data_IF_644256224763
#
_entry.id   IF_644256224763
#
_cell.length_a   1.000
_cell.length_b   1.000
_cell.length_c   1.000
_cell.angle_alpha   90.00
_cell.angle_beta   90.00
_cell.angle_gamma   90.00
#
_symmetry.space_group_name_H-M   'P 1'
#
loop_
_entity.id
_entity.type
_entity.pdbx_description
1 polymer ?
#
# COMPACT_ATOMS: atom_id res chain seq x y z
N UNK A 1 -6.96 18.37 -25.53
CA UNK A 1 -6.78 17.01 -25.04
C UNK A 1 -8.21 16.47 -24.03
N UNK A 2 -8.82 15.98 -24.58
CA UNK A 2 -10.73 15.99 -24.16
C UNK A 2 -10.80 14.91 -22.91
N UNK A 3 -11.18 15.85 -21.73
CA UNK A 3 -11.05 15.20 -20.10
C UNK A 3 -12.64 14.56 -20.15
N UNK A 4 -13.46 13.77 -20.43
CA UNK A 4 -14.44 13.72 -20.42
C UNK A 4 -14.36 12.16 -20.70
N UNK A 5 -14.55 11.11 -19.64
CA UNK A 5 -14.64 10.01 -19.31
C UNK A 5 -13.27 8.73 -18.81
N UNK A 6 -12.97 9.29 -17.80
CA UNK A 6 -11.58 8.68 -16.81
C UNK A 6 -12.60 8.08 -16.14
N UNK A 7 -13.78 7.03 -16.87
CA UNK A 7 -14.19 6.21 -15.71
C UNK A 7 -12.90 4.97 -15.47
N UNK A 8 -13.09 5.71 -13.61
CA UNK A 8 -12.09 4.73 -13.27
C UNK A 8 -12.46 3.48 -13.28
N UNK A 9 -11.62 1.92 -13.82
CA UNK A 9 -12.42 1.16 -14.10
C UNK A 9 -12.51 0.67 -12.90
N UNK A 10 -12.18 0.31 -11.62
CA UNK A 10 -12.54 -0.06 -10.49
C UNK A 10 -13.23 0.87 -9.26
N UNK A 11 -14.38 1.16 -9.57
CA UNK A 11 -15.35 1.50 -9.09
C UNK A 11 -16.21 0.22 -7.73
N UNK A 12 -15.08 -0.10 -6.95
CA UNK A 12 -15.39 -1.09 -5.93
C UNK A 12 -16.73 -0.33 -5.21
N UNK A 13 -18.40 -1.33 -5.60
CA UNK A 13 -19.55 -0.74 -5.04
C UNK A 13 -19.63 -0.97 -3.71
N UNK A 14 -18.83 -1.72 -3.18
CA UNK A 14 -18.78 -1.92 -1.45
C UNK A 14 -17.92 -0.65 -1.07
N UNK A 15 -17.27 -0.29 -1.54
CA UNK A 15 -16.40 1.10 -0.88
C UNK A 15 -17.16 1.92 -1.35
N UNK A 16 -17.82 2.34 -2.29
CA UNK A 16 -18.56 3.54 -2.08
C UNK A 16 -19.82 4.00 -1.81
N UNK A 17 -20.26 2.34 -1.55
CA UNK A 17 -21.48 2.53 -0.37
C UNK A 17 -21.27 2.77 0.72
N UNK A 18 -19.73 2.69 1.82
CA UNK A 18 -19.45 2.77 2.63
C UNK A 18 -19.20 4.09 2.86
N UNK A 19 -18.66 4.59 2.13
CA UNK A 19 -18.34 5.76 1.93
C UNK A 19 -19.47 7.19 1.95
N UNK A 20 -20.53 6.53 1.30
CA UNK A 20 -21.59 7.34 1.37
C UNK A 20 -22.45 7.38 3.04
N UNK A 21 -22.37 5.72 3.05
CA UNK A 21 -23.28 5.84 5.06
C UNK A 21 -22.33 6.31 5.89
N UNK A 22 -21.25 6.68 5.76
CA UNK A 22 -20.05 7.64 6.66
C UNK A 22 -20.66 8.79 6.52
N UNK A 23 -21.07 9.37 5.54
CA UNK A 23 -21.55 10.47 5.48
C UNK A 23 -20.42 11.28 4.29
N UNK A 24 -19.32 10.82 4.08
CA UNK A 24 -18.24 11.10 3.27
C UNK A 24 -18.59 11.48 2.04
N UNK A 25 -19.25 10.89 1.34
CA UNK A 25 -19.50 10.99 -0.17
C UNK A 25 -21.16 11.88 -0.43
N UNK A 26 -21.33 13.42 -0.79
CA UNK A 26 -22.46 13.22 -0.87
C UNK A 26 -23.37 13.22 -2.45
N UNK A 27 -24.91 13.05 -2.17
CA UNK A 27 -25.50 12.52 -3.52
C UNK A 27 -25.43 13.13 -4.78
N UNK A 28 -25.13 14.66 -4.54
CA UNK A 28 -24.90 15.60 -5.57
C UNK A 28 -23.46 15.71 -5.88
N UNK A 29 -22.44 15.46 -5.88
CA UNK A 29 -20.97 15.38 -5.76
C UNK A 29 -20.77 15.15 -7.60
N UNK A 30 -19.81 15.77 -8.47
CA UNK A 30 -19.53 15.16 -9.27
C UNK A 30 -18.79 14.30 -9.80
N UNK A 31 -18.76 13.29 -10.81
CA UNK A 31 -17.92 11.97 -10.65
C UNK A 31 -16.44 12.17 -10.39
N UNK A 32 -15.69 13.48 -10.90
CA UNK A 32 -14.57 13.82 -10.55
C UNK A 32 -13.76 13.70 -9.15
N UNK A 33 -15.11 14.69 -8.29
CA UNK A 33 -15.07 14.80 -7.16
C UNK A 33 -14.97 13.53 -6.14
N UNK A 34 -16.01 12.85 -6.47
CA UNK A 34 -15.96 11.18 -5.57
C UNK A 34 -15.10 10.55 -5.65
N UNK A 35 -14.22 10.83 -6.80
CA UNK A 35 -12.94 10.13 -7.43
C UNK A 35 -11.91 10.46 -6.66
N UNK A 36 -11.59 11.63 -6.44
CA UNK A 36 -10.41 12.46 -5.81
C UNK A 36 -10.81 12.19 -4.42
N UNK A 37 -11.89 11.98 -3.83
CA UNK A 37 -11.73 11.89 -2.19
C UNK A 37 -11.72 10.48 -1.77
N UNK A 38 -12.49 9.28 -2.76
CA UNK A 38 -11.53 8.05 -2.63
C UNK A 38 -10.04 7.89 -2.78
N UNK A 39 -9.91 8.98 -3.41
CA UNK A 39 -7.93 8.20 -3.80
C UNK A 39 -7.25 8.99 -2.38
N UNK A 40 -7.96 9.93 -2.14
CA UNK A 40 -7.24 10.73 -0.81
C UNK A 40 -7.45 10.13 0.68
N UNK A 41 -9.12 9.39 0.67
CA UNK A 41 -8.68 8.10 2.25
C UNK A 41 -8.07 7.14 1.77
N UNK A 42 -7.88 6.63 0.42
CA UNK A 42 -7.16 4.68 0.38
C UNK A 42 -5.75 5.32 0.78
N UNK A 43 -5.46 6.88 0.32
CA UNK A 43 -3.66 6.78 0.59
C UNK A 43 -3.39 7.24 1.92
N UNK A 44 -4.99 8.08 2.51
CA UNK A 44 -4.49 8.34 3.71
C UNK A 44 -4.61 7.42 5.17
N UNK A 45 -5.67 6.46 4.91
CA UNK A 45 -5.79 5.05 5.41
C UNK A 45 -4.71 4.12 5.30
N UNK A 46 -3.52 3.79 3.87
CA UNK A 46 -2.50 3.40 3.73
C UNK A 46 -1.22 3.76 4.08
N UNK A 47 -1.09 5.09 4.52
CA UNK A 47 -0.41 5.91 5.10
C UNK A 47 0.09 5.19 7.21
N UNK A 48 -1.16 5.76 7.44
CA UNK A 48 -1.67 5.34 8.69
C UNK A 48 -1.74 3.62 9.25
N UNK A 49 -2.19 2.87 8.28
CA UNK A 49 -1.66 1.39 8.68
C UNK A 49 0.12 1.58 8.66
N UNK A 50 0.66 1.67 7.31
CA UNK A 50 2.13 1.59 7.28
C UNK A 50 2.49 2.13 8.30
N UNK A 51 2.55 3.12 8.69
CA UNK A 51 3.52 4.22 10.07
C UNK A 51 3.12 2.95 10.87
N UNK A 52 1.51 2.67 11.35
CA UNK A 52 1.33 2.08 12.40
C UNK A 52 2.32 0.76 12.59
N UNK A 53 2.19 -0.27 11.48
CA UNK A 53 2.81 -1.22 11.02
C UNK A 53 4.21 -1.18 11.70
N UNK A 54 5.13 0.00 10.71
CA UNK A 54 6.66 0.57 10.77
C UNK A 54 6.89 0.23 12.68
N UNK A 55 6.07 1.06 12.91
CA UNK A 55 6.44 1.19 14.33
C UNK A 55 6.04 0.18 15.38
N UNK A 56 5.05 -0.84 14.91
CA UNK A 56 4.81 -1.91 15.73
C UNK A 56 6.16 -2.88 15.64
N UNK A 57 6.53 -2.96 14.30
CA UNK A 57 7.49 -3.79 13.39
C UNK A 57 9.16 -2.99 14.56
N UNK A 58 8.78 -1.81 14.55
CA UNK A 58 10.23 -0.98 15.65
C UNK A 58 10.19 -1.54 17.03
N UNK A 59 9.17 -1.54 17.64
CA UNK A 59 9.41 -2.10 18.82
C UNK A 59 9.77 -3.39 19.24
N UNK A 60 8.52 -4.38 18.43
CA UNK A 60 8.74 -5.75 18.15
C UNK A 60 9.79 -6.28 17.76
N UNK A 61 10.98 -6.15 16.87
CA UNK A 61 11.82 -6.52 16.36
C UNK A 61 12.52 -7.59 16.40
N UNK A 62 13.02 -7.46 17.89
CA UNK A 62 13.28 -8.34 18.73
C UNK A 62 12.24 -10.15 18.85
N UNK A 63 11.09 -10.01 18.41
CA UNK A 63 10.50 -11.06 18.80
C UNK A 63 10.13 -11.95 17.25
N UNK A 64 10.29 -13.24 17.63
CA UNK A 64 10.23 -13.77 16.47
C UNK A 64 8.92 -14.31 16.03
N UNK A 65 8.14 -13.65 16.44
CA UNK A 65 6.19 -14.01 16.35
C UNK A 65 6.38 -12.40 14.98
N UNK A 66 6.75 -11.21 15.65
CA UNK A 66 6.58 -10.09 14.46
C UNK A 66 7.47 -10.69 13.52
N UNK A 67 8.55 -11.19 13.01
CA UNK A 67 9.43 -11.44 12.12
C UNK A 67 8.82 -12.47 11.26
N UNK A 68 7.76 -13.24 12.00
CA UNK A 68 7.01 -14.60 10.93
C UNK A 68 6.13 -13.65 10.20
N UNK A 69 5.60 -12.46 11.02
CA UNK A 69 3.79 -12.02 10.49
C UNK A 69 4.41 -11.27 9.82
N UNK A 70 5.47 -10.46 9.80
CA UNK A 70 5.91 -9.88 8.51
C UNK A 70 6.68 -10.70 7.30
N UNK A 71 7.08 -11.55 7.61
CA UNK A 71 7.20 -12.87 6.59
C UNK A 71 5.95 -12.98 5.71
N UNK A 72 5.09 -13.83 6.86
CA UNK A 72 4.09 -14.24 5.91
C UNK A 72 2.74 -13.27 4.68
N UNK A 73 3.03 -11.84 5.52
CA UNK A 73 2.38 -10.70 4.72
C UNK A 73 3.42 -10.36 3.52
N UNK A 74 4.59 -10.27 3.78
CA UNK A 74 5.21 -9.89 2.46
C UNK A 74 4.95 -11.01 1.64
N UNK A 75 5.18 -12.29 1.71
CA UNK A 75 4.88 -13.39 1.11
C UNK A 75 3.66 -13.43 0.17
N UNK A 76 2.41 -13.02 0.92
CA UNK A 76 0.66 -12.59 0.30
C UNK A 76 1.25 -11.73 -0.31
N UNK A 77 1.41 -10.82 -0.57
CA UNK A 77 2.08 -9.54 -1.10
C UNK A 77 2.82 -9.97 -2.21
N UNK A 78 4.25 -10.73 -2.60
CA UNK A 78 4.67 -11.14 -3.56
C UNK A 78 3.53 -12.19 -4.76
N UNK A 79 2.96 -13.17 -3.89
CA UNK A 79 2.19 -13.51 -4.51
C UNK A 79 0.84 -13.39 -4.90
N UNK A 80 0.31 -12.22 -4.50
CA UNK A 80 -1.22 -11.94 -4.75
C UNK A 80 -0.40 -11.24 -6.10
N UNK A 81 0.73 -10.17 -5.84
CA UNK A 81 1.16 -9.06 -6.80
C UNK A 81 1.88 -9.47 -7.96
N UNK A 82 2.48 -10.85 -8.00
CA UNK A 82 2.86 -11.01 -9.04
C UNK A 82 2.07 -11.89 -10.16
N UNK A 83 0.99 -11.95 -9.31
CA UNK A 83 -0.43 -12.76 -10.33
C UNK A 83 -0.69 -11.72 -11.09
N UNK A 84 -1.27 -10.69 -10.77
CA UNK A 84 -1.75 -9.37 -10.94
C UNK A 84 -1.05 -8.05 -12.19
N UNK A 85 0.40 -8.50 -12.05
CA UNK A 85 1.13 -7.05 -12.24
C UNK A 85 1.27 -6.88 -13.36
N UNK A 86 0.03 -7.68 -14.62
CA UNK A 86 0.28 -7.00 -15.59
C UNK A 86 -0.94 -6.18 -16.20
N UNK A 87 -2.19 -6.70 -15.38
CA UNK A 87 -3.79 -5.98 -15.27
C UNK A 87 -3.90 -4.35 -14.80
N UNK A 88 -4.35 -3.79 -15.58
CA UNK A 88 -4.31 -2.44 -15.24
C UNK A 88 -4.11 -0.69 -15.39
N UNK A 89 -3.93 0.35 -15.24
CA UNK A 89 -3.32 1.48 -14.96
C UNK A 89 -2.62 1.81 -13.98
N UNK A 90 -2.30 1.37 -12.45
CA UNK A 90 -1.63 1.11 -12.08
C UNK A 90 -0.13 0.78 -11.91
N UNK A 91 0.29 0.47 -13.04
CA UNK A 91 1.53 -0.28 -12.96
C UNK A 91 2.62 0.68 -11.97
N UNK A 92 2.86 1.37 -11.75
CA UNK A 92 3.92 1.84 -10.89
C UNK A 92 3.91 1.08 -9.97
N UNK A 93 2.66 1.67 -8.96
CA UNK A 93 2.14 1.46 -7.93
C UNK A 93 2.39 0.05 -7.57
N UNK A 94 1.63 -0.83 -8.03
CA UNK A 94 1.89 -2.38 -8.11
C UNK A 94 3.49 -3.25 -8.79
N UNK A 95 4.08 -2.52 -9.30
CA UNK A 95 5.42 -2.55 -9.13
C UNK A 95 6.68 -2.31 -7.87
N UNK A 96 6.60 -0.73 -8.00
CA UNK A 96 6.57 -0.54 -6.03
C UNK A 96 6.41 -1.33 -5.52
N UNK A 97 4.78 -1.69 -4.95
CA UNK A 97 4.94 -2.75 -3.74
C UNK A 97 5.53 -3.94 -3.91
N UNK A 98 5.07 -4.51 -5.04
CA UNK A 98 5.90 -5.97 -5.49
C UNK A 98 7.38 -6.04 -4.85
N UNK A 99 8.59 -4.68 -5.47
CA UNK A 99 9.71 -4.99 -5.43
C UNK A 99 9.84 -4.40 -3.56
N UNK A 100 9.31 -3.76 -3.50
CA UNK A 100 9.53 -3.62 -1.30
C UNK A 100 8.73 -4.68 -0.80
N UNK A 101 8.07 -5.63 -1.30
CA UNK A 101 7.62 -6.90 -0.73
C UNK A 101 8.71 -7.87 -0.70
N UNK A 102 9.46 -7.82 -2.01
CA UNK A 102 10.54 -8.82 -2.10
C UNK A 102 11.89 -8.09 -0.89
N UNK A 103 11.78 -6.90 -1.47
CA UNK A 103 12.94 -6.18 -0.19
C UNK A 103 12.64 -7.06 1.03
N UNK A 104 11.58 -7.15 1.36
CA UNK A 104 11.10 -7.18 2.67
C UNK A 104 11.47 -8.52 2.89
N UNK A 105 10.94 -9.23 2.44
CA UNK A 105 11.24 -11.09 2.43
C UNK A 105 12.66 -11.46 2.59
N UNK A 106 13.33 -10.73 1.78
CA UNK A 106 14.94 -10.79 1.55
C UNK A 106 15.58 -10.15 3.11
N UNK A 107 14.53 -9.08 3.46
CA UNK A 107 15.02 -8.56 4.69
C UNK A 107 14.96 -9.13 6.08
N UNK A 108 14.29 -10.13 5.86
CA UNK A 108 13.84 -11.08 7.11
C UNK A 108 14.52 -12.51 7.35
N UNK A 109 14.62 -12.89 5.63
CA UNK A 109 15.52 -14.37 5.72
C UNK A 109 16.67 -13.50 6.33
N UNK A 110 17.88 -12.76 5.59
CA UNK A 110 19.12 -12.28 6.07
C UNK A 110 19.02 -12.23 8.00
N UNK A 111 18.34 -11.09 8.09
CA UNK A 111 17.63 -11.48 9.82
C UNK A 111 17.87 -12.62 10.67
N UNK A 112 16.75 -13.45 9.87
CA UNK A 112 16.97 -14.86 10.58
C UNK A 112 18.28 -15.61 10.72
N UNK A 113 19.23 -15.72 9.57
CA UNK A 113 20.60 -16.60 9.22
C UNK A 113 21.46 -15.36 9.87
N UNK A 114 21.07 -14.35 10.89
CA UNK A 114 21.93 -13.58 11.37
C UNK A 114 23.28 -12.74 10.99
N UNK A 115 22.54 -12.48 9.18
CA UNK A 115 23.62 -12.02 8.73
C UNK A 115 23.49 -10.08 8.55
N UNK A 116 22.32 -9.93 9.29
CA UNK A 116 21.94 -8.50 9.05
C UNK A 116 21.41 -8.27 10.37
N UNK A 117 21.46 -6.86 11.08
CA UNK A 117 21.02 -6.76 12.28
C UNK A 117 19.16 -6.61 12.12
N UNK A 118 18.97 -6.65 13.38
CA UNK A 118 16.91 -6.63 13.36
C UNK A 118 16.68 -4.79 13.00
N UNK A 119 17.63 -3.93 13.08
CA UNK A 119 17.07 -2.80 12.57
C UNK A 119 16.85 -2.83 11.51
N UNK A 120 17.66 -3.42 10.31
CA UNK A 120 17.39 -3.42 9.05
C UNK A 120 15.72 -3.76 8.63
N UNK A 121 15.07 -4.16 8.95
CA UNK A 121 13.47 -4.52 9.08
C UNK A 121 13.07 -3.77 9.13
N UNK A 122 13.22 -2.91 9.88
CA UNK A 122 12.81 -1.63 10.37
C UNK A 122 12.89 -0.26 9.13
N UNK A 123 13.97 -0.47 8.94
CA UNK A 123 14.64 0.53 7.40
C UNK A 123 14.29 0.04 6.12
N UNK A 124 13.90 -0.67 6.14
CA UNK A 124 13.06 -1.49 5.13
C UNK A 124 11.92 -1.00 4.83
N UNK A 125 11.23 -1.02 6.03
CA UNK A 125 9.56 -0.85 6.22
C UNK A 125 9.61 0.85 6.19
N UNK A 126 10.48 1.72 6.59
CA UNK A 126 10.17 3.14 6.59
C UNK A 126 10.61 3.28 5.38
N UNK A 127 11.86 3.18 4.50
CA UNK A 127 12.02 3.07 2.85
C UNK A 127 10.90 2.98 2.21
N UNK A 128 9.74 1.83 2.63
CA UNK A 128 8.62 1.64 1.76
C UNK A 128 7.37 2.17 2.31
N UNK A 129 7.39 3.06 3.84
CA UNK A 129 6.63 4.43 3.51
C UNK A 129 6.76 5.00 2.85
N UNK A 130 8.15 5.94 3.03
CA UNK A 130 8.82 6.58 2.33
C UNK A 130 8.37 7.16 0.64
N UNK A 131 8.47 5.94 0.35
CA UNK A 131 8.94 5.73 -1.29
C UNK A 131 6.71 5.73 -1.52
N UNK A 132 6.04 5.39 -0.32
CA UNK A 132 4.27 5.27 -0.47
C UNK A 132 4.17 6.31 -0.20
N UNK A 133 4.41 7.14 0.10
CA UNK A 133 4.59 8.29 0.31
C UNK A 133 4.52 9.50 -0.87
N UNK A 134 5.82 9.49 -1.22
CA UNK A 134 6.56 9.80 -2.25
C UNK A 134 5.06 9.36 -3.41
N UNK A 135 5.17 8.61 -4.01
CA UNK A 135 4.14 7.53 -4.71
C UNK A 135 3.26 8.39 -5.08
N UNK A 136 2.55 9.23 -3.50
CA UNK A 136 1.01 9.38 -3.35
C UNK A 136 1.25 10.86 -4.52
N UNK A 137 2.03 11.46 -4.17
CA UNK A 137 2.60 13.06 -4.56
C UNK A 137 2.91 12.67 -6.28
N UNK A 138 3.53 12.01 -6.65
CA UNK A 138 4.02 11.63 -8.27
C UNK A 138 3.47 11.01 -8.79
N UNK A 139 2.70 10.12 -8.42
CA UNK A 139 1.94 9.55 -9.82
C UNK A 139 0.23 9.88 -9.80
N UNK A 140 0.06 10.69 -10.60
CA UNK A 140 -1.29 10.92 -10.88
C UNK A 140 -2.17 9.76 -11.32
N UNK A 141 -2.85 9.40 -10.16
CA UNK A 141 -3.89 8.44 -10.75
C UNK A 141 -5.11 8.41 -11.45
N UNK A 142 -5.35 7.83 -12.93
CA UNK A 142 -6.43 7.68 -13.71
C UNK A 142 -6.94 6.70 -13.97
#
# INVERSE_FOLDING_TARGET
>A
MNKRNRVCPNDDPIFTKLFYKIGMLQKNMSPTEVVSMRMQVYYCVCIIIRAAIVVAIYHWRNSIVMRVLVFIGAMIGVVNLGSRMNSGTQWWSKKFQFVMSIIIVLTVIFTQLKMVDSCAMSIAMLVSLLGGVVQSFVVGFC
#
